data_IF_063618046143
#
_entry.id   IF_063618046143
#
_cell.length_a   1.000
_cell.length_b   1.000
_cell.length_c   1.000
_cell.angle_alpha   90.00
_cell.angle_beta   90.00
_cell.angle_gamma   90.00
#
_symmetry.space_group_name_H-M   'P 1'
#
loop_
_entity.id
_entity.type
_entity.pdbx_description
1 polymer ?
#
# COMPACT_ATOMS: atom_id res chain seq x y z
N UNK A 1 -1.42 14.93 -41.54
CA UNK A 1 -1.39 16.12 -40.18
C UNK A 1 -2.64 14.92 -39.18
N UNK A 2 -1.98 13.88 -38.62
CA UNK A 2 -2.74 12.62 -37.99
C UNK A 2 -1.85 12.67 -36.66
N UNK A 3 -0.39 12.14 -36.74
CA UNK A 3 0.39 11.02 -35.97
C UNK A 3 0.46 11.83 -34.62
N UNK A 4 0.12 12.88 -34.15
CA UNK A 4 -0.04 13.02 -32.86
C UNK A 4 -0.93 12.76 -31.93
N UNK A 5 -1.82 12.08 -32.06
CA UNK A 5 -2.56 10.83 -31.30
C UNK A 5 -2.50 9.98 -30.71
N UNK A 6 -1.06 9.36 -30.98
CA UNK A 6 -0.30 8.29 -29.80
C UNK A 6 0.86 8.95 -28.88
N UNK A 7 0.58 9.45 -28.17
CA UNK A 7 1.30 10.09 -27.01
C UNK A 7 1.23 9.25 -26.15
N UNK A 8 2.14 8.66 -25.74
CA UNK A 8 2.11 7.47 -24.50
C UNK A 8 1.40 7.67 -23.37
N UNK A 9 0.23 6.89 -23.45
CA UNK A 9 -0.78 6.84 -21.88
C UNK A 9 -0.26 5.86 -21.23
N UNK A 10 0.89 5.71 -20.56
CA UNK A 10 0.89 4.72 -18.99
C UNK A 10 1.73 4.56 -17.97
N UNK A 11 2.48 6.04 -18.26
CA UNK A 11 3.31 6.03 -17.25
C UNK A 11 2.38 6.38 -15.54
N UNK A 12 1.28 7.40 -15.79
CA UNK A 12 0.69 7.54 -14.89
C UNK A 12 -0.24 6.53 -13.46
N UNK A 13 -0.83 5.45 -15.03
CA UNK A 13 -1.82 4.44 -14.64
C UNK A 13 -0.87 3.43 -13.87
N UNK A 14 0.21 3.15 -13.79
CA UNK A 14 1.02 2.29 -12.84
C UNK A 14 1.43 3.02 -11.50
N UNK A 15 1.46 4.39 -11.50
CA UNK A 15 1.46 5.10 -10.20
C UNK A 15 0.30 4.91 -9.31
N UNK A 16 -0.95 5.36 -10.07
CA UNK A 16 -2.88 5.12 -9.74
C UNK A 16 -2.63 3.83 -8.97
N UNK A 17 -2.28 2.89 -10.02
CA UNK A 17 -2.68 1.35 -9.65
C UNK A 17 -1.98 0.90 -8.01
N UNK A 18 -0.41 1.79 -8.06
CA UNK A 18 0.15 1.77 -6.61
C UNK A 18 -0.16 2.73 -5.68
N UNK A 19 -0.94 3.45 -5.71
CA UNK A 19 -1.72 4.14 -4.43
C UNK A 19 -3.04 3.38 -4.67
N UNK A 20 -3.39 2.95 -5.11
CA UNK A 20 -5.22 2.49 -4.73
C UNK A 20 -4.65 1.30 -4.30
N UNK A 21 -3.89 0.08 -4.66
CA UNK A 21 -3.23 -0.59 -3.83
C UNK A 21 -2.82 -0.44 -2.39
N UNK A 22 -2.27 0.67 -1.93
CA UNK A 22 -1.79 0.76 -0.57
C UNK A 22 -3.28 1.55 -0.25
N UNK A 23 -3.97 2.18 -0.53
CA UNK A 23 -5.05 2.50 0.03
C UNK A 23 -6.23 1.34 0.39
N UNK A 24 -5.94 0.49 -0.83
CA UNK A 24 -6.82 -0.78 -0.73
C UNK A 24 -6.43 -1.69 0.84
N UNK A 25 -5.25 -2.11 0.36
CA UNK A 25 -4.65 -2.79 1.73
C UNK A 25 -4.52 -2.26 2.81
N UNK A 26 -4.49 -0.98 3.22
CA UNK A 26 -4.46 -0.50 4.38
C UNK A 26 -6.27 -0.32 4.86
N UNK A 27 -7.18 -0.46 4.23
CA UNK A 27 -8.40 -0.31 4.60
C UNK A 27 -8.99 -1.59 4.73
N UNK A 28 -8.70 -2.74 4.18
CA UNK A 28 -8.74 -4.62 4.96
C UNK A 28 -7.72 -4.57 5.81
N UNK A 29 -6.25 -4.15 5.97
CA UNK A 29 -5.11 -4.14 7.23
C UNK A 29 -6.05 -4.00 8.63
N UNK A 30 -7.01 -2.16 8.23
CA UNK A 30 -7.27 -1.78 9.51
C UNK A 30 -8.69 -2.42 9.84
N UNK A 31 -9.28 -3.40 8.87
CA UNK A 31 -10.46 -3.62 9.13
C UNK A 31 -10.36 -5.22 10.09
N UNK A 32 -8.97 -5.71 9.45
CA UNK A 32 -8.76 -6.59 10.44
C UNK A 32 -8.14 -6.62 11.86
N UNK A 33 -7.09 -5.42 12.22
CA UNK A 33 -6.59 -5.05 13.31
C UNK A 33 -8.05 -5.03 14.09
N UNK A 34 -9.02 -4.11 14.11
CA UNK A 34 -9.91 -3.87 14.38
C UNK A 34 -10.90 -4.98 15.06
N UNK A 35 -10.98 -5.74 14.26
CA UNK A 35 -11.81 -7.38 14.22
C UNK A 35 -11.17 -7.95 15.40
N UNK A 36 -9.58 -8.12 15.27
CA UNK A 36 -8.97 -8.86 16.07
C UNK A 36 -9.03 -8.26 17.29
N UNK A 37 -8.85 -6.52 17.31
CA UNK A 37 -8.84 -6.20 18.51
C UNK A 37 -9.87 -6.22 19.46
N UNK A 38 -11.25 -6.05 18.91
CA UNK A 38 -12.44 -6.46 19.68
C UNK A 38 -12.33 -7.84 20.25
N UNK A 39 -11.57 -8.69 19.79
CA UNK A 39 -11.51 -10.35 20.21
C UNK A 39 -10.48 -10.22 21.53
N UNK A 40 -9.64 -9.20 22.00
CA UNK A 40 -8.21 -9.27 22.89
C UNK A 40 -9.29 -9.10 24.39
N UNK A 41 -8.75 -9.85 25.39
CA UNK A 41 -9.38 -9.54 26.59
C UNK A 41 -9.20 -8.31 27.18
N UNK A 42 -10.09 -7.94 28.43
CA UNK A 42 -9.76 -6.22 28.78
C UNK A 42 -8.38 -6.36 29.69
N UNK A 43 -7.80 -5.72 28.60
CA UNK A 43 -6.26 -5.78 29.55
C UNK A 43 -5.24 -4.66 28.84
N UNK A 44 -5.62 -3.66 29.12
CA UNK A 44 -5.09 -2.23 28.42
C UNK A 44 -3.97 -2.23 27.82
N UNK A 45 -2.73 -3.04 28.69
CA UNK A 45 -1.30 -3.23 27.99
C UNK A 45 -1.10 -3.98 26.69
N UNK A 46 -2.00 -4.94 26.53
CA UNK A 46 -2.52 -5.91 25.23
C UNK A 46 -2.88 -5.04 24.35
N UNK A 47 -4.07 -3.99 24.66
CA UNK A 47 -3.89 -2.95 23.47
C UNK A 47 -3.37 -2.49 23.02
N UNK A 48 -2.15 -1.82 23.91
CA UNK A 48 -1.63 -0.69 23.99
C UNK A 48 -0.47 -1.61 22.68
N UNK A 49 0.23 -2.66 23.01
CA UNK A 49 1.07 -3.24 22.68
C UNK A 49 0.49 -3.29 20.83
N UNK A 50 -0.87 -4.65 21.01
CA UNK A 50 -1.36 -5.03 19.71
C UNK A 50 -1.43 -3.78 18.52
N UNK A 51 -1.91 -2.26 19.51
CA UNK A 51 -2.09 -1.23 18.88
C UNK A 51 -1.01 -0.36 17.94
N UNK A 52 -0.02 -0.51 18.87
CA UNK A 52 1.33 -0.27 18.94
C UNK A 52 2.39 -1.24 17.89
N UNK A 53 2.05 -2.47 18.15
CA UNK A 53 2.53 -2.98 17.31
C UNK A 53 2.33 -2.86 15.62
N UNK A 54 0.81 -3.02 15.82
CA UNK A 54 0.16 -3.25 14.03
C UNK A 54 0.46 -1.46 13.66
N UNK A 55 0.61 -0.21 14.19
CA UNK A 55 1.33 1.10 13.67
C UNK A 55 2.89 0.92 13.55
N UNK A 56 3.20 -0.24 13.78
CA UNK A 56 4.90 -0.56 13.48
C UNK A 56 4.81 -1.44 11.89
N UNK A 57 3.68 -2.09 12.10
CA UNK A 57 3.61 -3.46 11.07
C UNK A 57 3.37 -2.98 9.92
N UNK A 58 2.28 -1.81 9.78
CA UNK A 58 2.01 -1.56 8.03
C UNK A 58 2.83 -0.82 7.24
N UNK A 59 4.08 -0.42 8.24
CA UNK A 59 5.40 0.01 6.71
C UNK A 59 5.99 -1.33 5.78
N UNK A 60 5.64 -2.35 6.20
CA UNK A 60 6.16 -3.62 5.58
C UNK A 60 5.31 -3.43 4.35
N UNK A 61 4.27 -3.20 3.71
CA UNK A 61 3.08 -3.41 2.80
C UNK A 61 3.71 -2.46 1.17
N UNK A 62 4.14 -1.17 1.77
CA UNK A 62 4.37 -0.01 1.10
C UNK A 62 6.00 -0.57 0.26
N UNK A 63 7.04 -1.21 0.41
CA UNK A 63 7.97 -1.52 0.01
C UNK A 63 8.09 -2.41 -1.32
N UNK A 64 7.30 -3.67 -0.98
CA UNK A 64 7.06 -4.54 -2.47
C UNK A 64 5.81 -3.49 -3.72
N UNK A 65 5.29 -2.69 -3.31
CA UNK A 65 5.08 -1.62 -4.07
C UNK A 65 5.30 -0.84 -4.73
N UNK A 66 6.09 -0.17 -4.46
CA UNK A 66 7.32 0.83 -5.12
C UNK A 66 8.05 0.39 -5.33
N UNK A 67 8.44 -0.74 -5.22
CA UNK A 67 9.16 -1.96 -6.30
C UNK A 67 9.24 -1.93 -7.30
N UNK A 68 7.29 -2.40 -7.72
CA UNK A 68 6.72 -3.10 -8.72
C UNK A 68 6.72 -1.63 -9.47
N UNK A 69 6.76 -0.55 -9.48
CA UNK A 69 6.59 1.04 -9.64
C UNK A 69 7.93 1.60 -10.61
N UNK A 70 9.30 0.62 -9.32
CA UNK A 70 10.38 1.10 -9.71
C UNK A 70 11.20 0.71 -11.01
N UNK A 71 10.81 -1.20 -10.88
CA UNK A 71 10.71 -1.64 -12.65
C UNK A 71 10.20 -0.99 -13.68
N UNK A 72 10.53 -0.11 -14.13
CA UNK A 72 10.37 0.78 -14.91
C UNK A 72 11.08 1.91 -15.52
N UNK A 73 12.44 1.61 -14.34
CA UNK A 73 13.89 2.21 -15.23
C UNK A 73 15.32 1.23 -16.00
N UNK A 74 14.20 0.48 -16.53
CA UNK A 74 15.23 -0.19 -17.45
C UNK A 74 14.98 0.66 -18.76
N UNK A 75 16.21 1.51 -18.91
CA UNK A 75 16.53 2.06 -20.16
C UNK A 75 18.13 2.55 -19.93
N UNK A 76 19.26 1.59 -19.25
CA UNK A 76 20.87 2.07 -19.81
C UNK A 76 20.38 3.31 -20.71
N UNK A 77 21.43 4.24 -20.45
CA UNK A 77 22.73 4.81 -21.48
C UNK A 77 23.92 4.19 -21.16
#
# INVERSE_FOLDING_TARGET
MSEDATKGLSLPVRRVIACIGIVVFLAVYVVIVSSIGERLPDNDWVHLLYYGLSGILWGIPVLPIISWSENYKGRKR
#
